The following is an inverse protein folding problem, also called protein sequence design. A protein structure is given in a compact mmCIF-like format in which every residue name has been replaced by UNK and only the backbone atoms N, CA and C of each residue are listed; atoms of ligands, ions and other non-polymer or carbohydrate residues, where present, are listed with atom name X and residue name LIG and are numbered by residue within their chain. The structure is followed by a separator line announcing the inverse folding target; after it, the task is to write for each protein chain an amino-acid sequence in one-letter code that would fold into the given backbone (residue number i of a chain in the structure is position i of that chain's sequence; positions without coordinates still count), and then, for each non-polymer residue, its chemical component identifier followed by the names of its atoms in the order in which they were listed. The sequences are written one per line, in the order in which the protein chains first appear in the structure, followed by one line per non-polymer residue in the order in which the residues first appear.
data_IF_542728880365
#
_entry.id   IF_542728880365
#
_cell.length_a   1.000
_cell.length_b   1.000
_cell.length_c   1.000
_cell.angle_alpha   90.00
_cell.angle_beta   90.00
_cell.angle_gamma   90.00
#
_symmetry.space_group_name_H-M   'P 1'
#
loop_
_entity.id
_entity.type
_entity.pdbx_description
1 polymer ?
#
# COMPACT_ATOMS: atom_id res chain seq x y z
N UNK A 1 80.94 23.87 -22.37
CA UNK A 1 80.57 22.99 -23.46
C UNK A 1 79.81 22.75 -23.74
N UNK A 2 79.02 23.32 -24.82
CA UNK A 2 77.36 23.15 -24.86
C UNK A 2 76.68 21.83 -25.26
N UNK A 3 75.46 21.29 -25.05
CA UNK A 3 74.48 20.99 -25.86
C UNK A 3 73.09 21.19 -25.57
N UNK A 4 72.33 21.86 -26.00
CA UNK A 4 70.96 22.13 -25.76
C UNK A 4 70.55 20.86 -26.08
N UNK A 5 69.22 20.73 -25.34
CA UNK A 5 68.66 19.50 -25.10
C UNK A 5 66.98 20.54 -25.43
N UNK A 6 66.13 19.99 -26.89
CA UNK A 6 64.85 20.68 -27.10
C UNK A 6 63.98 20.28 -26.02
N UNK A 7 62.54 21.14 -26.21
CA UNK A 7 61.66 20.84 -25.46
C UNK A 7 60.91 20.62 -26.33
N UNK A 8 60.31 19.51 -26.14
CA UNK A 8 58.98 19.12 -27.48
C UNK A 8 57.76 19.85 -27.33
N UNK A 9 57.04 20.30 -27.99
CA UNK A 9 56.25 21.28 -28.34
C UNK A 9 54.48 20.80 -27.88
N UNK A 10 53.20 21.76 -27.42
CA UNK A 10 52.51 20.99 -26.96
C UNK A 10 51.68 20.57 -28.21
N UNK A 11 51.36 19.58 -28.20
CA UNK A 11 50.48 18.73 -29.14
C UNK A 11 50.47 17.34 -29.20
N UNK A 12 50.15 16.51 -28.18
CA UNK A 12 49.85 15.60 -27.94
C UNK A 12 48.92 15.19 -26.50
N UNK A 13 47.46 15.77 -26.27
CA UNK A 13 46.49 15.78 -25.82
C UNK A 13 45.23 16.40 -26.12
N UNK A 14 44.89 15.91 -27.15
CA UNK A 14 43.32 15.70 -27.75
C UNK A 14 42.92 15.13 -28.39
N UNK A 15 42.77 13.05 -28.54
CA UNK A 15 42.17 12.72 -29.58
C UNK A 15 41.83 11.66 -28.72
N UNK A 16 41.17 11.16 -27.63
CA UNK A 16 40.31 9.39 -27.50
C UNK A 16 38.84 10.46 -27.06
N UNK A 17 37.88 10.02 -27.71
CA UNK A 17 36.26 10.07 -27.26
C UNK A 17 35.82 10.60 -28.09
N UNK A 18 35.65 10.83 -29.21
CA UNK A 18 34.38 11.35 -30.29
C UNK A 18 34.97 10.61 -31.51
N UNK A 19 34.02 9.58 -31.33
CA UNK A 19 33.54 8.38 -32.71
C UNK A 19 32.54 7.27 -32.44
N UNK A 20 31.28 7.56 -32.47
CA UNK A 20 30.28 6.85 -33.15
C UNK A 20 29.34 7.59 -33.14
N UNK A 21 29.37 8.26 -34.26
CA UNK A 21 27.90 8.95 -35.09
C UNK A 21 28.12 7.98 -36.76
N UNK A 22 27.30 7.43 -36.75
CA UNK A 22 26.32 7.46 -38.01
C UNK A 22 27.32 5.84 -39.01
N UNK A 23 26.62 4.76 -39.69
CA UNK A 23 25.72 4.67 -40.49
C UNK A 23 25.67 3.11 -40.53
N UNK A 24 24.49 2.74 -40.62
CA UNK A 24 23.48 2.50 -41.58
C UNK A 24 21.88 2.18 -41.22
N UNK A 25 21.47 3.21 -42.42
CA UNK A 25 19.85 3.49 -42.67
C UNK A 25 19.95 2.03 -43.47
N UNK A 26 18.92 1.55 -42.98
CA UNK A 26 17.94 0.07 -44.30
C UNK A 26 16.75 -0.03 -43.39
N UNK A 27 15.89 0.77 -44.13
CA UNK A 27 14.42 0.64 -43.60
C UNK A 27 13.75 -0.40 -43.50
N UNK A 28 12.49 -0.45 -42.35
CA UNK A 28 11.61 -0.63 -41.86
C UNK A 28 10.49 0.28 -41.43
N UNK A 29 9.90 0.56 -42.82
CA UNK A 29 8.73 1.29 -42.19
C UNK A 29 7.62 0.19 -42.08
N UNK A 30 7.51 0.44 -40.77
CA UNK A 30 6.15 -0.42 -40.61
C UNK A 30 5.28 0.74 -39.67
N UNK A 31 3.95 0.79 -41.19
CA UNK A 31 2.89 1.03 -41.13
C UNK A 31 2.30 0.53 -39.59
N UNK A 32 2.71 1.11 -38.97
CA UNK A 32 1.46 0.43 -37.38
C UNK A 32 -0.41 0.97 -37.92
N UNK A 33 -0.89 -0.19 -38.40
CA UNK A 33 -2.41 0.12 -38.62
C UNK A 33 -3.03 0.23 -37.28
N UNK A 34 -3.43 1.38 -37.08
CA UNK A 34 -4.10 2.24 -35.87
C UNK A 34 -5.91 1.27 -36.36
N UNK A 35 -5.93 -0.20 -35.59
CA UNK A 35 -6.81 -1.00 -35.32
C UNK A 35 -7.34 -0.34 -33.99
N UNK A 36 -8.03 0.89 -34.11
CA UNK A 36 -9.15 1.27 -33.08
C UNK A 36 -10.30 0.13 -32.45
N UNK A 37 -9.36 -0.44 -31.92
CA UNK A 37 -10.32 -1.65 -30.99
C UNK A 37 -11.06 -0.61 -29.57
N UNK A 38 -12.09 -0.34 -29.59
CA UNK A 38 -12.91 -0.14 -28.68
C UNK A 38 -12.64 -1.33 -27.71
N UNK A 39 -11.68 -0.90 -26.53
CA UNK A 39 -11.63 -2.53 -25.82
C UNK A 39 -12.72 -1.99 -25.26
N UNK A 40 -13.68 -2.57 -24.78
CA UNK A 40 -14.65 -3.70 -24.15
C UNK A 40 -14.42 -3.63 -22.65
N UNK A 41 -13.82 -3.14 -21.77
CA UNK A 41 -13.94 -3.58 -20.29
C UNK A 41 -13.52 -4.51 -20.00
N UNK A 42 -12.58 -5.35 -20.32
CA UNK A 42 -12.28 -6.28 -19.28
C UNK A 42 -11.31 -6.37 -18.12
N UNK A 43 -11.79 -6.81 -16.99
CA UNK A 43 -11.28 -6.51 -15.90
C UNK A 43 -9.39 -6.10 -16.12
N UNK A 44 -8.98 -4.47 -15.97
CA UNK A 44 -7.91 -4.06 -15.77
C UNK A 44 -6.96 -4.37 -14.76
N UNK A 45 -7.29 -5.93 -13.86
CA UNK A 45 -6.35 -6.51 -13.26
C UNK A 45 -5.22 -6.23 -12.89
N UNK A 46 -4.11 -6.03 -11.77
CA UNK A 46 -2.78 -5.99 -11.67
C UNK A 46 -2.32 -7.06 -12.48
N UNK A 47 -2.76 -7.20 -13.77
CA UNK A 47 -2.17 -8.84 -14.54
C UNK A 47 -0.74 -7.98 -15.15
N UNK A 48 0.56 -8.46 -15.08
CA UNK A 48 1.54 -8.21 -15.28
C UNK A 48 2.46 -7.35 -14.41
N UNK A 49 1.77 -6.67 -13.34
CA UNK A 49 2.31 -6.18 -12.18
C UNK A 49 3.25 -6.87 -10.99
N UNK A 50 4.42 -6.08 -10.57
CA UNK A 50 4.60 -6.68 -9.03
C UNK A 50 4.42 -5.86 -8.24
N UNK A 51 4.45 -6.12 -7.04
CA UNK A 51 4.24 -5.11 -6.02
C UNK A 51 5.12 -4.24 -5.78
N UNK A 52 5.45 -2.78 -5.73
CA UNK A 52 6.00 -2.37 -4.75
C UNK A 52 6.83 -2.42 -3.62
N UNK A 53 7.84 -2.43 -3.60
CA UNK A 53 8.20 -2.17 -2.49
C UNK A 53 9.00 -0.59 -1.99
N UNK A 54 7.99 0.22 -1.00
CA UNK A 54 8.50 1.27 -0.70
C UNK A 54 10.52 1.58 -0.16
N UNK A 55 11.35 2.11 -1.00
CA UNK A 55 12.59 2.10 -0.51
C UNK A 55 12.58 3.29 0.66
N UNK A 56 11.54 3.82 1.25
CA UNK A 56 11.42 4.88 2.58
C UNK A 56 10.28 4.01 3.44
N UNK A 57 10.38 2.77 3.55
CA UNK A 57 9.44 2.13 4.22
C UNK A 57 10.47 2.40 5.87
N UNK A 58 9.12 2.14 6.92
CA UNK A 58 10.10 1.72 8.47
C UNK A 58 11.22 1.29 8.73
N UNK A 59 11.26 -0.23 7.78
CA UNK A 59 12.32 -1.02 7.57
C UNK A 59 13.70 -0.09 7.23
N UNK A 60 13.06 -0.03 5.80
CA UNK A 60 14.32 1.06 5.30
C UNK A 60 14.55 1.73 5.63
N UNK A 61 14.07 2.45 6.69
CA UNK A 61 14.79 3.86 7.28
C UNK A 61 15.13 2.94 8.71
N UNK A 62 15.19 1.78 9.46
CA UNK A 62 15.54 1.57 10.02
C UNK A 62 17.22 1.15 10.15
N UNK A 63 16.93 0.18 8.83
CA UNK A 63 18.47 -0.11 8.57
C UNK A 63 19.35 1.20 7.91
N UNK A 64 18.88 2.09 7.99
CA UNK A 64 19.83 3.29 7.39
C UNK A 64 20.17 3.93 8.62
N UNK A 65 19.65 4.13 10.03
CA UNK A 65 19.21 4.51 11.52
C UNK A 65 20.64 3.78 12.06
N UNK A 66 20.11 2.11 12.12
CA UNK A 66 21.56 0.68 12.49
C UNK A 66 21.60 0.06 11.37
N UNK A 67 22.85 0.66 10.68
CA UNK A 67 23.57 -0.06 9.72
C UNK A 67 24.17 -2.00 9.66
N UNK A 68 24.18 -1.76 11.31
CA UNK A 68 24.72 -3.66 12.02
C UNK A 68 23.90 -4.32 11.82
N UNK A 69 22.65 -3.61 12.18
CA UNK A 69 21.47 -4.33 12.08
C UNK A 69 20.24 -5.01 11.12
N UNK A 70 21.24 -4.52 9.48
CA UNK A 70 20.77 -4.58 8.33
C UNK A 70 20.16 -5.88 7.74
N UNK A 71 20.94 -6.77 8.29
CA UNK A 71 20.91 -8.40 7.39
C UNK A 71 19.76 -8.80 8.87
N UNK A 72 19.17 -8.48 10.42
CA UNK A 72 18.61 -8.87 10.48
C UNK A 72 17.01 -7.96 10.37
N UNK A 73 16.45 -7.54 9.69
CA UNK A 73 15.37 -6.84 9.22
C UNK A 73 15.65 -6.96 7.69
N UNK A 74 16.40 -7.43 7.22
CA UNK A 74 16.35 -7.55 5.20
C UNK A 74 14.93 -7.72 4.70
N UNK A 75 14.37 -9.17 5.43
CA UNK A 75 13.11 -9.92 4.55
C UNK A 75 12.31 -8.57 4.87
N UNK A 76 12.32 -8.01 5.83
CA UNK A 76 11.02 -6.27 6.36
C UNK A 76 11.85 -5.75 5.10
N UNK A 77 13.05 -4.97 4.55
CA UNK A 77 12.93 -4.00 3.61
C UNK A 77 12.68 -4.54 2.49
N UNK A 78 12.61 -5.54 2.11
CA UNK A 78 12.70 -6.29 0.77
C UNK A 78 11.14 -6.63 0.16
N UNK A 79 10.55 -6.67 1.03
CA UNK A 79 9.21 -7.39 1.02
C UNK A 79 8.29 -5.85 0.97
N UNK A 80 7.45 -5.68 -0.03
CA UNK A 80 6.31 -4.91 -0.38
C UNK A 80 5.51 -4.58 0.78
N UNK A 81 4.87 -3.45 1.14
CA UNK A 81 4.16 -3.12 2.64
C UNK A 81 3.55 -1.89 2.20
N UNK A 82 1.99 -1.80 2.57
CA UNK A 82 1.14 -0.24 2.29
C UNK A 82 1.89 0.82 2.83
N UNK A 83 1.72 1.62 2.27
CA UNK A 83 2.05 3.17 2.93
C UNK A 83 1.22 4.06 3.50
N UNK A 84 1.05 3.85 4.62
CA UNK A 84 0.33 4.61 5.33
C UNK A 84 0.02 6.10 5.29
N UNK A 85 -1.28 6.59 4.82
CA UNK A 85 -0.88 8.09 4.82
C UNK A 85 -1.85 8.59 5.82
N UNK A 86 -1.52 9.62 6.41
CA UNK A 86 -2.31 10.30 7.42
C UNK A 86 -2.19 11.57 7.67
N UNK A 87 -3.16 12.37 7.43
CA UNK A 87 -3.13 13.82 7.62
C UNK A 87 -2.01 14.14 8.92
N UNK A 88 -1.91 13.83 9.66
CA UNK A 88 -0.58 14.18 10.48
C UNK A 88 0.71 14.10 9.90
N UNK A 89 1.19 12.94 9.33
CA UNK A 89 2.22 13.19 8.93
C UNK A 89 2.60 13.36 7.11
N UNK A 90 1.00 13.74 6.62
CA UNK A 90 1.35 13.87 5.17
C UNK A 90 -0.18 15.27 5.35
N UNK A 91 -0.03 16.38 5.23
CA UNK A 91 -0.91 17.36 5.35
C UNK A 91 -1.36 17.60 4.12
N UNK A 92 -2.48 17.91 3.47
CA UNK A 92 -3.38 18.13 2.31
C UNK A 92 -2.42 18.90 1.76
N UNK A 93 -1.80 20.05 1.87
CA UNK A 93 -0.68 20.80 1.18
C UNK A 93 0.38 20.04 0.07
N UNK A 94 0.65 18.65 0.88
CA UNK A 94 1.55 18.25 -0.11
C UNK A 94 1.56 16.61 0.30
N UNK A 95 0.70 16.27 0.50
CA UNK A 95 -0.19 14.50 0.31
C UNK A 95 -0.45 14.08 -1.42
N UNK A 96 -0.83 14.90 -2.27
CA UNK A 96 -0.78 14.89 -3.60
C UNK A 96 0.74 14.56 -4.10
N UNK A 97 1.80 15.32 -3.62
CA UNK A 97 3.13 15.09 -4.44
C UNK A 97 3.69 14.19 -4.09
N UNK A 98 3.55 13.93 -2.71
CA UNK A 98 3.69 12.61 -1.95
C UNK A 98 3.75 11.52 -2.50
N UNK A 99 2.04 10.91 -2.78
CA UNK A 99 1.50 10.05 -3.27
C UNK A 99 2.17 9.86 -5.01
N UNK A 100 2.17 11.32 -5.63
CA UNK A 100 1.75 10.63 -6.94
C UNK A 100 3.89 10.76 -7.48
N UNK A 101 4.75 11.23 -6.13
CA UNK A 101 6.37 10.73 -6.42
C UNK A 101 6.46 9.26 -6.02
N UNK A 102 5.56 8.52 -4.50
CA UNK A 102 5.21 6.81 -4.83
C UNK A 102 4.87 6.24 -6.35
N UNK A 103 3.95 7.06 -6.89
CA UNK A 103 2.85 6.21 -7.71
C UNK A 103 4.31 6.24 -9.07
N UNK A 104 4.29 7.63 -9.08
CA UNK A 104 5.55 7.67 -10.30
C UNK A 104 6.61 6.45 -10.27
N UNK A 105 7.35 6.07 -9.18
CA UNK A 105 8.69 5.83 -8.75
C UNK A 105 8.01 4.10 -9.49
N UNK A 106 6.70 3.80 -8.74
CA UNK A 106 6.22 2.34 -8.75
C UNK A 106 5.71 1.94 -10.62
N UNK A 107 5.68 2.95 -11.03
CA UNK A 107 4.85 3.18 -12.48
C UNK A 107 6.34 2.85 -13.51
N UNK A 108 7.40 3.63 -12.81
CA UNK A 108 8.99 3.26 -13.94
C UNK A 108 9.69 1.92 -13.51
N UNK A 109 9.35 1.00 -12.44
CA UNK A 109 9.96 0.20 -12.73
C UNK A 109 8.61 -1.13 -12.84
N UNK A 110 7.52 -0.73 -13.27
CA UNK A 110 6.32 -1.77 -13.52
C UNK A 110 5.75 -2.72 -12.25
N UNK A 111 5.82 -1.74 -11.50
CA UNK A 111 5.39 -2.19 -9.91
C UNK A 111 4.25 -1.21 -9.68
N UNK A 112 3.44 -1.73 -8.33
CA UNK A 112 2.12 -1.34 -8.17
C UNK A 112 1.82 -0.83 -6.61
N UNK A 113 1.60 0.28 -6.08
CA UNK A 113 2.42 0.66 -4.63
C UNK A 113 0.40 0.17 -3.88
N UNK A 114 0.69 -0.10 -2.64
CA UNK A 114 -0.32 -0.07 -1.98
C UNK A 114 -0.48 1.20 -0.98
N UNK A 115 -1.36 2.24 -1.31
CA UNK A 115 -1.44 3.36 -0.60
C UNK A 115 -2.84 3.22 0.64
N UNK A 116 -2.26 2.63 2.31
CA UNK A 116 -4.06 3.22 3.06
C UNK A 116 -3.87 4.38 3.76
N UNK A 117 -5.32 5.10 2.92
CA UNK A 117 -6.25 6.08 3.38
C UNK A 117 -6.39 6.00 4.95
N UNK A 118 -5.92 6.64 6.00
CA UNK A 118 -6.30 6.44 7.16
C UNK A 118 -6.09 8.24 8.23
N UNK A 119 -7.46 8.62 7.55
CA UNK A 119 -7.29 9.86 7.83
C UNK A 119 -8.85 10.86 8.52
N UNK A 120 -9.85 9.25 8.25
CA UNK A 120 -11.37 10.10 8.85
C UNK A 120 -11.36 10.52 10.05
N UNK A 121 -12.76 11.51 10.05
CA UNK A 121 -13.01 12.22 11.31
C UNK A 121 -12.98 11.19 12.46
N UNK A 122 -12.86 11.61 13.67
CA UNK A 122 -12.65 11.08 15.07
C UNK A 122 -12.11 9.14 14.51
N UNK A 123 -10.66 9.53 13.97
CA UNK A 123 -10.38 8.06 13.76
C UNK A 123 -10.62 7.35 15.27
N UNK A 124 -10.17 5.82 14.70
CA UNK A 124 -10.03 5.00 16.40
C UNK A 124 -11.19 5.42 17.26
N UNK A 125 -12.19 6.44 17.05
CA UNK A 125 -12.46 6.61 18.16
C UNK A 125 -12.11 7.20 19.66
N UNK A 126 -11.40 7.83 19.20
CA UNK A 126 -9.91 8.26 20.39
C UNK A 126 -9.18 7.26 21.25
N UNK A 127 -9.15 6.08 20.56
CA UNK A 127 -8.32 5.09 20.85
C UNK A 127 -6.62 5.18 20.65
N UNK A 128 -5.89 3.97 20.35
CA UNK A 128 -4.46 3.95 19.83
C UNK A 128 -3.99 4.63 18.90
N UNK A 129 -4.69 4.62 17.68
CA UNK A 129 -4.71 5.60 16.68
C UNK A 129 -5.81 6.70 16.57
N UNK A 130 -5.78 6.79 17.74
CA UNK A 130 -6.79 8.64 17.39
C UNK A 130 -5.77 9.52 16.80
N UNK A 131 -6.97 10.51 15.87
CA UNK A 131 -6.62 11.22 15.35
C UNK A 131 -7.51 11.62 13.64
N UNK A 132 -6.92 11.64 12.52
CA UNK A 132 -7.60 12.56 11.22
C UNK A 132 -8.17 13.45 11.82
N UNK A 133 -8.80 13.75 10.24
CA UNK A 133 -9.12 15.80 9.77
C UNK A 133 -10.68 15.68 10.48
N UNK A 134 -10.96 17.04 10.58
CA UNK A 134 -12.13 17.29 10.95
C UNK A 134 -12.78 17.43 9.47
N UNK A 135 -14.24 17.08 9.87
CA UNK A 135 -15.05 16.41 8.69
C UNK A 135 -15.37 17.61 7.35
N UNK A 136 -15.15 18.80 7.69
CA UNK A 136 -14.78 19.91 6.65
C UNK A 136 -13.80 19.49 6.08
N UNK A 137 -12.59 18.77 6.32
CA UNK A 137 -11.11 19.13 5.55
C UNK A 137 -10.81 18.12 5.37
N UNK A 138 -11.47 16.99 5.72
CA UNK A 138 -11.03 15.29 5.21
C UNK A 138 -11.61 15.09 3.98
N UNK A 139 -12.59 15.57 2.98
CA UNK A 139 -12.35 15.61 1.70
C UNK A 139 -11.71 16.44 0.95
N UNK A 140 -11.09 17.15 1.11
CA UNK A 140 -10.18 17.89 0.25
C UNK A 140 -9.14 17.11 0.42
N UNK A 141 -8.57 16.77 1.52
CA UNK A 141 -7.68 15.73 1.72
C UNK A 141 -7.07 14.44 0.86
N UNK A 142 -8.56 13.84 0.76
CA UNK A 142 -8.55 12.58 0.14
C UNK A 142 -8.85 12.87 -1.46
N UNK A 143 -9.43 14.00 -1.82
CA UNK A 143 -9.23 14.53 -3.42
C UNK A 143 -7.82 14.48 -3.63
N UNK A 144 -7.06 15.08 -2.72
CA UNK A 144 -5.57 15.27 -2.97
C UNK A 144 -4.79 13.81 -3.28
N UNK A 145 -5.10 12.83 -1.86
CA UNK A 145 -4.58 11.50 -2.51
C UNK A 145 -5.61 10.75 -4.21
N UNK A 146 -6.54 11.22 -4.42
CA UNK A 146 -6.98 10.70 -5.52
C UNK A 146 -6.78 11.84 -6.71
N UNK A 147 -6.17 12.64 -6.54
CA UNK A 147 -4.91 13.59 -7.68
C UNK A 147 -3.27 12.67 -8.19
N UNK A 148 -3.09 12.27 -6.67
CA UNK A 148 -1.80 11.72 -6.14
C UNK A 148 -1.91 10.12 -7.18
N UNK A 149 -2.75 10.04 -7.19
CA UNK A 149 -2.78 8.46 -7.94
C UNK A 149 -3.22 8.73 -9.26
N UNK A 150 -4.16 9.70 -9.85
CA UNK A 150 -4.59 10.04 -11.24
C UNK A 150 -3.45 9.06 -12.14
N UNK A 151 -4.35 8.29 -12.89
CA UNK A 151 -3.51 7.87 -14.43
C UNK A 151 -2.42 6.75 -14.45
N UNK A 152 -1.88 6.38 -12.56
CA UNK A 152 -0.92 5.84 -12.50
C UNK A 152 -1.51 4.25 -11.61
N UNK A 153 -1.71 3.22 -12.06
CA UNK A 153 -2.16 2.21 -11.32
C UNK A 153 -1.29 2.11 -9.58
N UNK A 154 -2.36 1.68 -8.93
CA UNK A 154 -2.40 2.12 -7.36
C UNK A 154 -3.44 1.51 -6.79
N UNK A 155 -2.89 0.32 -6.20
CA UNK A 155 -4.18 -0.17 -4.72
C UNK A 155 -4.20 0.54 -3.63
N UNK A 156 -5.57 0.86 -2.95
CA UNK A 156 -6.16 1.79 -1.86
C UNK A 156 -6.68 0.79 -1.21
N UNK A 157 -6.31 1.00 -0.14
CA UNK A 157 -6.81 0.44 0.96
C UNK A 157 -7.49 1.76 2.11
N UNK A 158 -8.89 1.58 1.91
CA UNK A 158 -9.28 2.93 2.60
C UNK A 158 -9.92 2.88 3.87
N UNK A 159 -9.55 3.72 4.96
CA UNK A 159 -10.14 3.53 6.17
C UNK A 159 -10.14 2.31 6.63
N UNK A 160 -9.19 1.75 6.92
CA UNK A 160 -8.90 0.57 8.05
C UNK A 160 -9.94 0.99 9.52
N UNK A 161 -10.53 -0.26 9.63
CA UNK A 161 -11.38 0.15 10.38
C UNK A 161 -12.63 1.19 11.18
N UNK A 162 -12.90 1.96 10.01
CA UNK A 162 -13.55 2.95 9.84
C UNK A 162 -15.13 2.51 9.98
N UNK A 163 -16.00 1.73 9.03
CA UNK A 163 -16.91 0.51 8.92
C UNK A 163 -17.27 -0.43 10.45
N UNK A 164 -15.94 -0.99 10.67
CA UNK A 164 -16.26 -2.15 12.01
C UNK A 164 -16.63 -1.40 13.21
N UNK A 165 -15.65 -0.24 13.18
CA UNK A 165 -15.71 0.47 14.76
C UNK A 165 -16.87 1.12 14.71
N UNK A 166 -18.08 1.67 13.71
CA UNK A 166 -18.99 2.68 13.47
C UNK A 166 -20.05 2.61 14.52
N UNK A 167 -20.81 1.17 14.58
CA UNK A 167 -21.47 1.05 15.53
C UNK A 167 -21.12 1.35 17.04
N UNK A 168 -20.34 1.02 17.35
CA UNK A 168 -19.60 1.13 18.87
C UNK A 168 -19.16 2.67 19.05
N UNK A 169 -19.17 3.51 18.13
CA UNK A 169 -18.73 4.32 18.72
C UNK A 169 -20.25 5.78 17.96
N UNK A 170 -21.08 5.05 18.36
CA UNK A 170 -22.49 5.74 18.46
C UNK A 170 -22.49 6.43 16.60
N UNK A 171 -21.82 6.34 15.71
CA UNK A 171 -21.98 7.36 14.46
C UNK A 171 -21.94 6.41 13.61
N UNK A 172 -22.37 5.32 13.51
CA UNK A 172 -22.80 4.83 11.96
C UNK A 172 -22.81 5.49 10.54
N UNK A 173 -24.04 5.92 10.97
CA UNK A 173 -24.64 6.52 9.32
C UNK A 173 -24.05 7.51 9.22
N UNK A 174 -23.14 8.44 9.64
CA UNK A 174 -21.98 9.37 9.51
C UNK A 174 -21.24 8.55 8.74
N UNK A 175 -20.74 7.83 9.26
CA UNK A 175 -19.40 7.00 8.74
C UNK A 175 -19.59 6.57 7.59
N UNK A 176 -20.32 6.25 7.35
CA UNK A 176 -21.27 5.29 6.12
C UNK A 176 -20.95 6.20 4.74
N UNK A 177 -21.64 7.53 5.37
CA UNK A 177 -21.52 8.98 4.47
C UNK A 177 -20.14 8.83 3.88
N UNK A 178 -18.96 9.52 5.29
CA UNK A 178 -17.97 9.65 4.94
C UNK A 178 -16.86 8.46 3.98
N UNK A 179 -16.76 7.91 3.92
CA UNK A 179 -16.13 6.55 3.98
C UNK A 179 -16.89 6.13 2.07
N UNK A 180 -18.03 6.65 2.30
CA UNK A 180 -18.88 6.68 0.39
C UNK A 180 -18.31 7.60 -0.41
N UNK A 181 -18.07 8.71 0.66
CA UNK A 181 -17.66 10.27 -0.14
C UNK A 181 -16.39 9.76 -0.62
N UNK A 182 -15.23 9.62 0.15
CA UNK A 182 -14.05 9.37 0.19
C UNK A 182 -14.03 8.71 -1.13
N UNK A 183 -14.93 7.66 -0.94
CA UNK A 183 -14.59 6.40 -2.58
C UNK A 183 -15.18 6.68 -3.53
N UNK A 184 -15.85 8.14 -3.29
CA UNK A 184 -16.26 8.44 -4.87
C UNK A 184 -14.97 9.76 -5.73
N UNK A 185 -14.45 10.16 -4.72
CA UNK A 185 -12.97 11.22 -5.34
C UNK A 185 -12.14 10.32 -5.99
N UNK A 186 -11.96 8.50 -5.61
CA UNK A 186 -11.43 8.14 -6.70
C UNK A 186 -11.69 7.50 -8.24
N UNK A 187 -13.04 7.87 -8.55
CA UNK A 187 -13.48 7.63 -9.46
C UNK A 187 -12.91 7.96 -10.83
N UNK A 188 -12.53 7.34 -11.90
CA UNK A 188 -12.06 7.84 -12.88
C UNK A 188 -10.70 8.16 -12.57
N UNK A 189 -9.70 7.89 -11.79
CA UNK A 189 -8.39 8.26 -11.18
C UNK A 189 -7.76 6.53 -12.01
N UNK A 190 -8.02 5.27 -11.81
CA UNK A 190 -7.47 4.38 -12.54
C UNK A 190 -6.98 3.70 -11.30
N UNK A 191 -6.88 4.00 -9.75
CA UNK A 191 -6.76 3.27 -9.00
C UNK A 191 -7.66 1.80 -7.80
N UNK A 192 -7.49 0.79 -7.85
CA UNK A 192 -8.25 -0.14 -7.36
C UNK A 192 -8.18 -0.12 -6.46
N UNK A 193 -9.62 0.70 -5.62
CA UNK A 193 -9.80 1.00 -4.32
C UNK A 193 -10.93 0.10 -3.70
N UNK A 194 -10.13 -0.29 -2.28
CA UNK A 194 -10.84 -1.20 -1.40
C UNK A 194 -11.33 -0.72 -0.09
N UNK A 195 -12.39 -0.69 0.08
CA UNK A 195 -13.03 0.07 1.55
C UNK A 195 -12.61 -1.02 2.31
N UNK A 196 -12.18 -0.78 3.51
CA UNK A 196 -12.27 -1.82 5.07
C UNK A 196 -13.41 -2.51 5.37
N UNK A 197 -12.84 -3.88 5.45
CA UNK A 197 -14.17 -5.12 5.78
C UNK A 197 -13.56 -5.58 7.09
N UNK A 198 -13.31 -4.81 8.07
CA UNK A 198 -12.69 -5.64 9.14
C UNK A 198 -12.30 -7.15 9.44
N UNK A 199 -12.31 -7.64 10.00
CA UNK A 199 -11.70 -9.44 10.02
C UNK A 199 -12.88 -10.51 10.56
N UNK A 200 -12.55 -11.34 10.54
CA UNK A 200 -13.40 -13.12 10.73
C UNK A 200 -13.13 -13.29 12.27
N UNK A 201 -12.97 -12.48 13.09
CA UNK A 201 -13.37 -12.53 14.47
C UNK A 201 -13.76 -11.03 15.01
N UNK A 202 -14.13 -10.39 14.36
CA UNK A 202 -15.11 -8.62 14.38
C UNK A 202 -16.74 -8.96 14.72
N UNK A 203 -16.92 -8.68 13.21
CA UNK A 203 -18.45 -8.27 12.50
C UNK A 203 -18.52 -9.37 12.11
N UNK A 204 -20.04 -10.31 12.33
CA UNK A 204 -20.49 -11.17 11.09
C UNK A 204 -20.51 -10.83 9.95
N UNK A 205 -20.25 -11.93 8.61
CA UNK A 205 -19.75 -11.46 7.36
C UNK A 205 -21.60 -10.89 6.76
N UNK A 206 -22.62 -11.42 7.27
CA UNK A 206 -23.61 -10.43 7.14
C UNK A 206 -23.71 -8.98 7.23
N UNK A 207 -23.32 -8.63 8.75
CA UNK A 207 -23.43 -7.34 9.11
C UNK A 207 -22.08 -6.23 8.30
N UNK A 208 -21.20 -6.87 8.04
CA UNK A 208 -19.91 -6.20 7.11
C UNK A 208 -20.68 -6.01 5.90
N UNK A 209 -21.30 -6.77 5.14
CA UNK A 209 -22.02 -6.84 3.76
C UNK A 209 -23.07 -5.83 3.91
N UNK A 210 -23.94 -5.73 5.29
CA UNK A 210 -24.76 -4.53 5.30
C UNK A 210 -24.32 -3.51 4.98
N UNK A 211 -23.08 -3.05 5.42
CA UNK A 211 -22.12 -2.00 5.87
C UNK A 211 -21.60 -1.61 4.80
N UNK A 212 -20.77 -2.67 4.05
CA UNK A 212 -20.47 -2.53 2.80
C UNK A 212 -20.99 -1.80 1.77
N UNK A 213 -22.25 -2.46 1.63
CA UNK A 213 -23.27 -1.66 0.72
C UNK A 213 -23.75 -0.56 0.91
N UNK A 214 -23.90 0.09 1.75
CA UNK A 214 -24.73 0.87 2.26
C UNK A 214 -23.43 1.98 1.92
N UNK A 215 -22.04 1.96 2.17
CA UNK A 215 -21.11 2.45 1.77
C UNK A 215 -20.56 2.27 0.40
N UNK A 216 -21.75 2.07 -0.44
CA UNK A 216 -21.58 1.88 -1.95
C UNK A 216 -20.12 0.67 -2.58
N UNK A 217 -19.78 -0.24 -1.99
CA UNK A 217 -18.85 -1.15 -2.11
C UNK A 217 -19.10 -1.20 -3.40
N UNK A 218 -20.19 -1.43 -4.21
CA UNK A 218 -20.27 -1.72 -5.92
C UNK A 218 -19.94 -0.71 -6.51
N UNK A 219 -19.60 0.13 -5.93
CA UNK A 219 -18.55 1.54 -6.94
C UNK A 219 -17.25 1.52 -7.09
N UNK A 220 -16.55 0.77 -6.18
CA UNK A 220 -15.02 0.35 -6.25
C UNK A 220 -14.91 -0.81 -6.61
N UNK A 221 -13.68 -1.47 -6.57
CA UNK A 221 -13.18 -2.93 -6.50
C UNK A 221 -13.97 -3.78 -5.23
N UNK A 222 -13.68 -3.34 -4.02
CA UNK A 222 -13.93 -4.13 -3.16
C UNK A 222 -13.97 -3.69 -1.74
N UNK A 223 -13.32 -4.49 -0.93
CA UNK A 223 -13.08 -4.29 0.46
C UNK A 223 -11.55 -5.63 0.90
N UNK A 224 -11.31 -4.88 2.29
CA UNK A 224 -9.89 -5.34 2.58
C UNK A 224 -10.34 -5.85 4.20
N UNK A 225 -9.62 -6.78 3.98
CA UNK A 225 -9.84 -7.71 5.52
C UNK A 225 -8.68 -8.08 6.09
N UNK A 226 -9.16 -7.86 7.14
CA UNK A 226 -7.38 -8.57 8.50
C UNK A 226 -6.68 -7.57 8.43
N UNK A 227 -6.95 -6.25 7.93
CA UNK A 227 -5.85 -5.15 7.68
C UNK A 227 -5.24 -4.89 9.38
N UNK A 228 -4.23 -4.96 10.36
CA UNK A 228 -3.51 -4.96 11.02
C UNK A 228 -3.78 -6.12 11.94
N UNK A 229 -4.40 -7.02 11.67
CA UNK A 229 -4.60 -8.40 12.53
C UNK A 229 -4.25 -9.46 12.21
N UNK A 230 -4.32 -10.63 12.98
CA UNK A 230 -3.45 -11.81 12.97
C UNK A 230 -4.43 -12.99 12.93
N UNK A 231 -5.58 -12.92 12.17
CA UNK A 231 -6.31 -13.98 11.55
C UNK A 231 -5.49 -14.89 10.67
N UNK A 232 -5.89 -15.91 10.58
CA UNK A 232 -5.17 -16.97 9.66
C UNK A 232 -5.60 -16.77 8.00
N UNK A 233 -5.08 -16.82 7.27
CA UNK A 233 -5.67 -17.00 5.66
C UNK A 233 -6.47 -17.31 5.58
N UNK A 234 -6.95 -18.85 6.21
CA UNK A 234 -8.12 -19.45 6.01
C UNK A 234 -9.22 -18.89 6.52
N UNK A 235 -8.84 -18.95 7.78
CA UNK A 235 -10.58 -17.49 8.52
C UNK A 235 -11.13 -16.47 7.63
N UNK A 236 -10.01 -15.72 7.08
CA UNK A 236 -10.18 -14.49 6.54
C UNK A 236 -10.70 -14.83 5.21
N UNK A 237 -10.12 -16.00 4.44
CA UNK A 237 -10.68 -16.07 3.42
C UNK A 237 -11.79 -16.86 3.32
N UNK A 238 -12.39 -17.68 4.02
CA UNK A 238 -13.86 -18.07 4.34
C UNK A 238 -14.78 -17.05 4.71
N UNK A 239 -14.33 -16.13 5.99
CA UNK A 239 -15.26 -14.73 5.78
C UNK A 239 -15.26 -13.88 4.44
N UNK A 240 -14.39 -13.92 4.26
CA UNK A 240 -14.20 -12.57 2.79
C UNK A 240 -14.85 -13.57 1.83
N UNK A 241 -15.14 -14.17 1.29
CA UNK A 241 -16.11 -15.03 0.30
C UNK A 241 -17.42 -15.28 0.70
N UNK A 242 -17.75 -14.76 2.44
CA UNK A 242 -19.16 -14.70 2.67
C UNK A 242 -19.55 -13.11 2.12
N UNK A 243 -19.03 -12.63 2.89
CA UNK A 243 -19.13 -11.28 2.67
C UNK A 243 -19.03 -10.60 0.88
N UNK A 244 -18.14 -11.36 -0.04
CA UNK A 244 -17.83 -10.94 -1.48
C UNK A 244 -19.39 -11.63 -2.08
N UNK A 245 -20.05 -12.79 -1.50
CA UNK A 245 -20.61 -13.12 -1.73
C UNK A 245 -22.28 -12.54 -1.66
N UNK A 246 -22.47 -11.60 -0.24
CA UNK A 246 -23.97 -10.64 0.19
C UNK A 246 -23.31 -9.09 -0.74
N UNK A 247 -22.01 -9.10 -1.04
CA UNK A 247 -22.42 -7.85 -1.75
C UNK A 247 -22.19 -8.01 -3.32
N UNK A 248 -22.46 -9.01 -3.92
CA UNK A 248 -22.44 -9.33 -5.51
C UNK A 248 -21.37 -9.57 -5.80
N UNK A 249 -20.52 -10.24 -5.07
CA UNK A 249 -19.15 -10.40 -6.07
C UNK A 249 -18.06 -9.93 -6.18
N UNK A 250 -18.09 -8.38 -4.86
CA UNK A 250 -17.16 -7.71 -4.93
C UNK A 250 -16.06 -8.36 -4.67
N UNK A 251 -14.67 -7.91 -5.31
CA UNK A 251 -13.39 -8.85 -4.90
C UNK A 251 -12.82 -8.29 -3.36
N UNK A 252 -11.93 -8.91 -2.91
CA UNK A 252 -11.19 -8.52 -1.72
C UNK A 252 -9.99 -8.49 -1.88
N UNK A 253 -8.94 -8.40 -0.91
CA UNK A 253 -7.55 -8.62 -0.78
C UNK A 253 -7.62 -8.65 1.19
N UNK A 254 -6.46 -9.56 1.26
CA UNK A 254 -6.28 -9.75 2.52
C UNK A 254 -5.12 -8.99 2.95
N UNK A 255 -5.22 -8.77 4.18
CA UNK A 255 -3.50 -8.35 5.22
C UNK A 255 -2.89 -9.71 6.05
N UNK A 256 -1.74 -10.37 5.22
CA UNK A 256 -1.43 -11.12 5.66
C UNK A 256 0.12 -10.52 6.23
N UNK A 257 0.42 -9.68 7.20
CA UNK A 257 1.41 -8.84 7.37
C UNK A 257 1.98 -9.94 8.28
N UNK A 258 1.29 -10.22 9.38
CA UNK A 258 1.63 -10.92 10.99
C UNK A 258 0.96 -12.01 11.17
N UNK A 259 0.12 -12.80 10.00
CA UNK A 259 -0.88 -13.47 11.06
C UNK A 259 -0.20 -15.39 10.53
N UNK A 260 0.99 -15.49 10.82
CA UNK A 260 1.44 -16.59 10.31
C UNK A 260 1.47 -17.47 11.55
N UNK A 261 1.48 -16.83 12.89
CA UNK A 261 0.75 -17.91 13.80
C UNK A 261 -0.58 -17.55 14.30
N UNK A 262 -1.40 -17.28 13.13
CA UNK A 262 -2.60 -16.98 13.46
C UNK A 262 -3.24 -15.97 15.22
N UNK A 263 -3.97 -15.58 15.56
CA UNK A 263 -4.71 -14.43 16.32
C UNK A 263 -4.75 -15.05 18.04
N UNK A 264 -4.29 -14.79 18.53
CA UNK A 264 -4.33 -15.05 19.87
C UNK A 264 -5.98 -14.51 20.90
N UNK A 265 -6.88 -13.28 20.24
CA UNK A 265 -7.71 -12.92 20.48
C UNK A 265 -7.13 -11.53 21.05
N UNK A 266 -5.56 -11.39 21.07
CA UNK A 266 -5.09 -9.75 21.54
C UNK A 266 -4.97 -9.56 20.10
N UNK A 267 -5.25 -7.88 19.57
CA UNK A 267 -5.31 -7.18 18.46
C UNK A 267 -3.74 -6.17 18.75
N UNK A 268 -3.62 -5.57 20.16
CA UNK A 268 -2.49 -4.95 20.40
C UNK A 268 -0.88 -5.48 20.55
N UNK A 269 -0.34 -5.22 19.93
CA UNK A 269 1.05 -5.75 19.86
C UNK A 269 1.06 -7.45 21.20
N UNK A 270 0.47 -8.14 20.45
CA UNK A 270 0.39 -9.68 21.27
C UNK A 270 1.41 -10.22 20.98
N UNK A 271 2.36 -11.13 21.90
CA UNK A 271 3.54 -11.54 21.49
C UNK A 271 2.87 -13.18 20.87
N UNK A 272 3.81 -13.60 20.69
CA UNK A 272 3.85 -15.09 19.79
C UNK A 272 3.52 -14.98 18.25
N UNK A 273 3.42 -13.67 17.56
CA UNK A 273 3.26 -13.65 16.51
C UNK A 273 4.24 -13.72 15.51
N UNK A 274 3.56 -14.24 14.32
CA UNK A 274 4.96 -14.31 13.14
C UNK A 274 4.42 -14.11 11.66
N UNK A 275 5.46 -13.47 11.15
CA UNK A 275 5.17 -12.81 9.65
C UNK A 275 4.21 -13.70 9.15
N UNK A 276 3.32 -13.76 8.35
CA UNK A 276 2.42 -14.34 7.48
C UNK A 276 3.09 -14.84 5.89
N UNK A 277 2.39 -15.06 5.03
CA UNK A 277 2.63 -15.35 3.92
C UNK A 277 3.22 -14.25 3.42
N UNK A 278 4.38 -14.30 2.10
CA UNK A 278 4.71 -13.25 1.15
C UNK A 278 3.38 -12.25 0.45
N UNK A 279 3.17 -10.86 0.67
CA UNK A 279 2.64 -10.58 -0.39
C UNK A 279 2.53 -10.91 -1.96
N UNK A 280 1.61 -11.31 -2.27
CA UNK A 280 1.33 -11.64 -3.86
C UNK A 280 -0.14 -11.22 -4.55
N UNK A 281 -0.25 -10.89 -5.71
CA UNK A 281 -1.08 -10.55 -6.64
C UNK A 281 -1.82 -12.05 -6.86
N UNK A 282 -3.12 -12.18 -6.25
CA UNK A 282 -3.60 -13.67 -6.86
C UNK A 282 -3.95 -13.83 -8.73
N UNK A 283 -3.39 -14.10 -9.46
CA UNK A 283 -3.16 -14.41 -10.62
C UNK A 283 -4.43 -15.37 -11.40
N UNK A 284 -4.58 -16.08 -10.20
CA UNK A 284 -5.48 -17.71 -10.94
C UNK A 284 -7.02 -17.45 -10.84
N UNK A 285 -7.43 -16.33 -10.58
CA UNK A 285 -8.96 -15.26 -10.55
C UNK A 285 -9.92 -15.93 -9.13
N UNK A 286 -11.21 -15.54 -9.47
CA UNK A 286 -12.05 -15.30 -8.34
C UNK A 286 -12.11 -14.12 -7.48
N UNK A 287 -12.63 -13.86 -6.49
CA UNK A 287 -12.97 -12.81 -6.36
C UNK A 287 -11.76 -12.06 -5.00
N UNK A 288 -11.14 -13.12 -4.78
CA UNK A 288 -9.47 -12.51 -3.92
C UNK A 288 -8.66 -12.04 -4.77
N UNK A 289 -8.34 -10.64 -5.15
CA UNK A 289 -7.49 -10.40 -5.60
C UNK A 289 -5.80 -10.10 -5.22
N UNK A 290 -5.33 -9.99 -3.97
CA UNK A 290 -4.05 -9.92 -3.17
C UNK A 290 -4.37 -10.49 -1.92
N UNK A 291 -2.74 -11.23 -1.74
CA UNK A 291 -2.76 -11.19 -0.13
C UNK A 291 -1.45 -9.63 0.37
N UNK A 292 -1.61 -9.15 0.72
CA UNK A 292 -1.19 -7.88 1.35
C UNK A 292 0.15 -8.04 2.18
N UNK A 293 0.64 -7.32 2.60
CA UNK A 293 1.17 -6.70 3.53
C UNK A 293 0.82 -5.00 4.05
N UNK A 294 -0.61 -5.24 4.38
CA UNK A 294 -1.12 -3.79 4.43
C UNK A 294 -0.42 -2.99 5.78
N UNK A 295 -0.47 -3.67 7.07
CA UNK A 295 0.47 -3.32 8.56
C UNK A 295 1.58 -3.22 7.66
N UNK A 296 2.60 -2.47 8.08
CA UNK A 296 4.01 -2.84 7.59
C UNK A 296 4.79 -3.81 9.01
N UNK A 297 5.23 -4.62 9.04
CA UNK A 297 5.47 -5.10 10.35
C UNK A 297 6.61 -4.85 10.60
N UNK A 298 6.80 -4.27 12.23
CA UNK A 298 7.68 -4.18 13.13
C UNK A 298 7.36 -2.61 13.20
N UNK A 299 6.23 -2.05 12.66
CA UNK A 299 5.67 -0.92 13.51
C UNK A 299 4.92 -1.50 14.79
N UNK A 300 4.65 -0.74 15.94
CA UNK A 300 3.93 -0.79 16.79
C UNK A 300 2.28 -0.46 16.69
N UNK A 301 1.42 -1.42 17.45
CA UNK A 301 -0.23 -1.38 17.42
C UNK A 301 -0.39 0.18 18.35
N UNK A 302 0.43 0.31 19.18
CA UNK A 302 0.03 1.25 20.26
C UNK A 302 1.12 1.03 21.73
N UNK A 303 0.78 1.84 22.57
CA UNK A 303 1.44 1.62 23.89
C UNK A 303 0.90 0.48 25.14
N UNK A 304 0.63 -0.19 24.40
CA UNK A 304 -0.17 -1.86 25.08
C UNK A 304 1.36 -2.60 24.91
N UNK A 305 1.30 -3.82 25.89
CA UNK A 305 2.17 -4.51 25.95
C UNK A 305 3.95 -4.16 25.67
N UNK A 306 3.91 -3.04 26.09
CA UNK A 306 5.02 -2.31 26.10
C UNK A 306 5.68 -1.98 24.86
N UNK A 307 4.85 -1.92 23.64
CA UNK A 307 4.92 -0.88 22.79
C UNK A 307 4.92 0.08 22.79
N UNK A 308 6.21 0.88 21.96
CA UNK A 308 6.19 2.22 21.84
C UNK A 308 4.62 3.00 21.04
N UNK A 309 4.21 4.29 20.83
CA UNK A 309 3.20 4.98 20.02
C UNK A 309 2.84 4.01 18.53
N UNK A 310 1.18 4.11 18.28
CA UNK A 310 1.24 3.14 16.96
C UNK A 310 1.67 4.22 15.76
N UNK A 311 2.40 3.18 15.25
CA UNK A 311 3.01 3.40 13.94
C UNK A 311 4.37 3.79 14.27
N UNK A 312 4.88 3.79 15.21
CA UNK A 312 6.44 3.67 15.51
C UNK A 312 7.38 2.15 15.02
N UNK A 313 8.47 2.47 14.68
CA UNK A 313 8.89 1.66 14.48
C UNK A 313 9.91 0.33 15.87
N UNK A 314 9.58 -0.55 15.85
CA UNK A 314 9.45 -1.32 17.17
C UNK A 314 10.57 -2.71 16.98
N UNK A 315 11.81 -2.50 17.21
CA UNK A 315 12.54 -3.83 16.82
C UNK A 315 11.88 -5.01 17.68
N UNK A 316 11.80 -4.97 18.79
CA UNK A 316 11.31 -6.13 19.71
C UNK A 316 10.04 -7.24 18.57
N UNK A 317 9.06 -6.08 17.50
CA UNK A 317 8.08 -6.63 17.32
C UNK A 317 8.52 -6.68 15.93
N UNK A 318 9.75 -6.20 15.40
CA UNK A 318 10.13 -6.80 13.99
C UNK A 318 10.69 -8.26 13.90
N UNK A 319 12.01 -8.42 15.28
CA UNK A 319 12.31 -9.65 15.56
C UNK A 319 11.51 -10.76 15.46
N UNK A 320 10.84 -10.41 16.60
CA UNK A 320 9.83 -11.62 17.08
C UNK A 320 8.81 -11.96 16.15
N UNK A 321 8.61 -10.81 14.99
CA UNK A 321 7.93 -11.25 13.90
C UNK A 321 8.77 -12.45 12.71
N UNK A 322 9.87 -11.78 12.82
CA UNK A 322 10.76 -12.68 12.13
C UNK A 322 11.32 -14.20 12.92
N UNK A 323 10.64 -14.68 14.10
CA UNK A 323 10.98 -15.78 14.42
C UNK A 323 12.48 -15.59 15.13
N UNK A 324 12.96 -14.55 15.45
CA UNK A 324 14.11 -14.45 16.21
C UNK A 324 13.82 -14.21 17.71
N UNK A 325 14.70 -14.72 18.83
CA UNK A 325 14.48 -14.57 20.40
C UNK A 325 14.74 -13.21 20.11
N UNK A 326 13.98 -12.17 20.87
CA UNK A 326 13.83 -11.03 21.28
C UNK A 326 14.31 -11.15 22.76
#
# INVERSE_FOLDING_TARGET
MSASVRRPSPALVLAIGLLVAAVLCAGAVLIAKTAGGVSTGGDRYLSGLDLYTDPNSSAAQEIVAEPERADDFRPLVTTPTGVWLTPEKQPTASVENYVAGIAGAASSTATVPTFVVYGIPDRDCGSESAGGLDAAEYPDWVAAIADGVRGRDSIVILEPDSLALSASCGRQDARIAQVRAAASQFAGTGAEVYLDGGNSDWLGAKTMADLLIRAKVSSVRGFATNVANYNTSGRETKYANEVSRMTGGSHYVIDVSRNGAGSSGVWCNPAGRRLGEKPAINRSGGARDANLWIKPPGESDGTCNGGPAAGQWWDHSALELLGESG
#
